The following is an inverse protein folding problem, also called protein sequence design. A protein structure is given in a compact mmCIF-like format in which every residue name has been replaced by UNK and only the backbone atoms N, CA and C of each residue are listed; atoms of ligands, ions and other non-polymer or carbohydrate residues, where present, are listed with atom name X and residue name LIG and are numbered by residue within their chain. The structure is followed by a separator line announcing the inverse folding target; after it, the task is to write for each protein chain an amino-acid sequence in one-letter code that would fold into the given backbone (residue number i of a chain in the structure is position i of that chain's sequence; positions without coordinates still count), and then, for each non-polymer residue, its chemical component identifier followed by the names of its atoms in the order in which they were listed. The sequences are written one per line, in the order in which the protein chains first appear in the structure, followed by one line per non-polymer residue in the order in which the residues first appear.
data_IF_269748826534
#
_entry.id   IF_269748826534
#
_cell.length_a   1.000
_cell.length_b   1.000
_cell.length_c   1.000
_cell.angle_alpha   90.00
_cell.angle_beta   90.00
_cell.angle_gamma   90.00
#
_symmetry.space_group_name_H-M   'P 1'
#
loop_
_entity.id
_entity.type
_entity.pdbx_description
1 polymer ?
#
# COMPACT_ATOMS: atom_id res chain seq x y z
N UNK A 1 -10.11 6.84 -45.11
CA UNK A 1 -11.54 5.88 -44.14
C UNK A 1 -11.98 6.76 -43.09
N UNK A 2 -10.79 7.90 -42.43
CA UNK A 2 -11.18 8.28 -40.90
C UNK A 2 -12.24 9.84 -41.20
N UNK A 3 -12.32 10.68 -42.36
CA UNK A 3 -12.11 11.86 -42.20
C UNK A 3 -13.50 11.79 -43.13
N UNK A 4 -14.00 11.14 -43.35
CA UNK A 4 -15.26 11.32 -44.65
C UNK A 4 -16.69 12.20 -44.57
N UNK A 5 -16.75 11.97 -43.05
CA UNK A 5 -17.93 12.81 -42.65
C UNK A 5 -17.20 14.17 -42.45
N UNK A 6 -17.94 15.50 -42.72
CA UNK A 6 -17.43 16.84 -42.72
C UNK A 6 -17.28 16.94 -40.95
N UNK A 7 -16.54 18.26 -40.67
CA UNK A 7 -16.34 18.51 -39.31
C UNK A 7 -17.52 19.34 -38.77
N UNK A 8 -18.05 18.11 -38.12
CA UNK A 8 -18.85 18.13 -37.32
C UNK A 8 -18.69 18.06 -35.80
N UNK A 9 -19.26 18.83 -34.45
CA UNK A 9 -18.92 18.95 -33.20
C UNK A 9 -18.94 17.25 -32.73
N UNK A 10 -19.86 16.55 -32.77
CA UNK A 10 -19.67 14.84 -33.14
C UNK A 10 -18.54 14.45 -33.27
N UNK A 11 -17.84 14.53 -34.15
CA UNK A 11 -16.71 13.79 -35.31
C UNK A 11 -15.49 14.70 -34.81
N UNK A 12 -15.12 15.87 -33.87
CA UNK A 12 -14.19 16.63 -33.24
C UNK A 12 -14.24 15.89 -31.85
N UNK A 13 -15.31 15.65 -31.17
CA UNK A 13 -15.55 14.61 -30.09
C UNK A 13 -14.59 13.50 -29.84
N UNK A 14 -15.49 12.73 -31.00
CA UNK A 14 -15.04 11.14 -31.54
C UNK A 14 -13.47 11.23 -31.40
N UNK A 15 -12.49 11.97 -32.47
CA UNK A 15 -11.40 12.34 -32.84
C UNK A 15 -10.85 12.55 -31.07
N UNK A 16 -10.72 13.56 -31.17
CA UNK A 16 -10.48 14.05 -29.04
C UNK A 16 -10.65 12.98 -28.13
N UNK A 17 -11.55 11.51 -27.92
CA UNK A 17 -11.76 10.81 -27.10
C UNK A 17 -11.09 9.74 -27.62
N UNK A 18 -10.59 9.58 -29.07
CA UNK A 18 -9.99 8.64 -29.89
C UNK A 18 -8.41 8.79 -29.51
N UNK A 19 -7.89 9.81 -29.93
CA UNK A 19 -6.87 10.17 -29.24
C UNK A 19 -6.36 10.05 -28.04
N UNK A 20 -7.22 10.50 -27.08
CA UNK A 20 -7.08 10.30 -25.33
C UNK A 20 -6.74 8.60 -25.16
N UNK A 21 -7.77 7.95 -25.35
CA UNK A 21 -7.57 6.82 -25.44
C UNK A 21 -6.38 5.50 -25.85
N UNK A 22 -5.67 5.82 -27.31
CA UNK A 22 -5.02 6.20 -27.68
C UNK A 22 -3.39 6.29 -26.86
N UNK A 23 -3.27 7.40 -26.04
CA UNK A 23 -2.26 7.90 -25.65
C UNK A 23 -2.30 6.90 -24.16
N UNK A 24 -3.81 6.99 -23.74
CA UNK A 24 -3.78 6.17 -22.50
C UNK A 24 -3.23 4.85 -22.66
N UNK A 25 -3.63 4.00 -24.04
CA UNK A 25 -3.33 3.02 -24.28
C UNK A 25 -1.83 2.63 -24.09
N UNK A 26 -1.32 3.59 -24.60
CA UNK A 26 0.16 3.38 -24.69
C UNK A 26 1.16 3.36 -22.84
N UNK A 27 0.14 4.17 -22.26
CA UNK A 27 0.73 5.43 -20.92
C UNK A 27 0.60 3.67 -20.25
N UNK A 28 -0.50 2.95 -20.28
CA UNK A 28 -0.70 1.83 -19.55
C UNK A 28 0.23 1.05 -19.92
N UNK A 29 0.23 0.58 -21.32
CA UNK A 29 1.28 -0.47 -21.68
C UNK A 29 3.05 0.03 -20.68
N UNK A 30 3.30 1.09 -21.33
CA UNK A 30 4.45 1.66 -20.65
C UNK A 30 4.67 1.38 -19.11
N UNK A 31 4.03 1.49 -18.19
CA UNK A 31 3.33 1.44 -16.82
C UNK A 31 3.47 0.12 -16.42
N UNK A 32 2.84 -0.82 -16.84
CA UNK A 32 2.89 -2.04 -17.23
C UNK A 32 3.81 -2.79 -16.48
N UNK A 33 4.10 -2.63 -18.32
CA UNK A 33 5.58 -2.97 -18.52
C UNK A 33 6.87 -2.73 -17.62
N UNK A 34 6.92 -1.30 -16.89
CA UNK A 34 7.62 -0.67 -16.14
C UNK A 34 7.83 -1.21 -14.69
N UNK A 35 6.48 -1.51 -14.17
CA UNK A 35 5.95 -2.64 -12.71
C UNK A 35 6.59 -3.97 -13.22
N UNK A 36 5.89 -4.85 -14.10
CA UNK A 36 6.35 -6.09 -14.50
C UNK A 36 8.24 -6.32 -14.25
N UNK A 37 9.06 -5.31 -14.96
CA UNK A 37 10.69 -5.53 -14.56
C UNK A 37 11.39 -5.49 -13.38
N UNK A 38 10.46 -4.25 -12.88
CA UNK A 38 10.75 -3.97 -11.42
C UNK A 38 10.19 -4.77 -10.37
N UNK A 39 9.50 -5.38 -10.76
CA UNK A 39 8.86 -6.71 -9.67
C UNK A 39 10.28 -8.02 -9.93
N UNK A 40 10.65 -8.10 -8.24
CA UNK A 40 11.98 -9.25 -8.41
C UNK A 40 11.01 -10.45 -7.43
N UNK A 41 9.74 -10.64 -7.41
CA UNK A 41 9.20 -11.59 -6.84
C UNK A 41 8.88 -12.54 -8.28
N UNK A 42 8.90 -11.71 -9.44
CA UNK A 42 8.27 -12.75 -10.58
C UNK A 42 9.66 -13.45 -11.55
N UNK A 43 9.67 -14.53 -11.90
CA UNK A 43 10.37 -15.27 -12.30
C UNK A 43 11.12 -14.42 -13.69
N UNK A 44 11.79 -14.28 -14.48
CA UNK A 44 12.17 -13.97 -16.24
C UNK A 44 11.53 -14.94 -17.17
N UNK A 45 11.13 -15.63 -17.29
CA UNK A 45 10.40 -16.39 -17.94
C UNK A 45 8.76 -16.52 -17.77
N UNK A 46 8.07 -15.83 -16.18
CA UNK A 46 7.14 -15.17 -16.08
C UNK A 46 6.43 -13.83 -17.17
N UNK A 47 7.58 -12.98 -16.82
CA UNK A 47 7.69 -11.80 -17.48
C UNK A 47 7.65 -11.77 -18.80
N UNK A 48 8.24 -12.63 -19.79
CA UNK A 48 8.50 -13.09 -21.11
C UNK A 48 6.73 -13.13 -21.34
N UNK A 49 6.31 -14.33 -20.91
CA UNK A 49 4.73 -14.93 -21.12
C UNK A 49 3.94 -13.40 -20.97
N UNK A 50 4.44 -12.53 -19.75
CA UNK A 50 3.48 -11.28 -19.60
C UNK A 50 3.81 -11.04 -20.43
N UNK A 51 4.82 -10.27 -21.68
CA UNK A 51 5.06 -9.77 -22.52
C UNK A 51 4.50 -9.83 -23.48
N UNK A 52 4.42 -11.19 -24.07
CA UNK A 52 2.95 -11.60 -24.87
C UNK A 52 1.95 -11.65 -24.64
N UNK A 53 1.45 -12.01 -24.02
CA UNK A 53 0.29 -11.61 -23.27
C UNK A 53 -0.64 -9.90 -23.67
N UNK A 54 0.48 -9.32 -23.32
CA UNK A 54 0.03 -7.72 -23.22
C UNK A 54 0.28 -7.43 -24.88
N UNK A 55 0.97 -7.71 -25.48
CA UNK A 55 1.07 -7.83 -27.14
C UNK A 55 0.16 -7.91 -27.36
N UNK A 56 -0.52 -9.42 -27.70
CA UNK A 56 -1.54 -10.03 -28.22
C UNK A 56 -3.03 -9.78 -27.67
N UNK A 57 -3.27 -9.29 -26.69
CA UNK A 57 -4.45 -8.94 -26.20
C UNK A 57 -4.20 -7.70 -24.94
N UNK A 58 -4.16 -6.58 -25.86
CA UNK A 58 -3.51 -5.19 -24.88
C UNK A 58 -4.28 -5.17 -23.76
N UNK A 59 -5.20 -4.57 -23.63
CA UNK A 59 -6.64 -3.96 -22.87
C UNK A 59 -6.99 -5.38 -21.87
N UNK A 60 -6.77 -6.46 -22.52
CA UNK A 60 -7.24 -7.35 -21.46
C UNK A 60 -5.74 -8.15 -20.77
N UNK A 61 -4.56 -8.06 -21.37
CA UNK A 61 -3.44 -7.96 -20.57
C UNK A 61 -3.05 -7.37 -19.73
N UNK A 62 -3.33 -6.03 -19.72
CA UNK A 62 -3.33 -4.99 -18.65
C UNK A 62 -4.53 -5.26 -17.36
N UNK A 63 -5.64 -5.63 -17.77
CA UNK A 63 -6.59 -5.93 -16.55
C UNK A 63 -5.93 -7.43 -15.59
N UNK A 64 -6.20 -8.10 -17.14
CA UNK A 64 -5.35 -9.39 -15.76
C UNK A 64 -4.47 -9.41 -15.09
N UNK A 65 -3.28 -8.23 -15.66
CA UNK A 65 -2.27 -8.26 -14.90
C UNK A 65 -2.67 -7.63 -13.52
N UNK A 66 -3.12 -6.28 -13.72
CA UNK A 66 -3.59 -5.60 -12.53
C UNK A 66 -4.08 -6.73 -11.78
N UNK A 67 -4.92 -7.32 -11.78
CA UNK A 67 -6.10 -8.26 -10.62
C UNK A 67 -4.84 -9.32 -10.47
N UNK A 68 -4.53 -9.85 -11.14
CA UNK A 68 -3.47 -11.24 -10.65
C UNK A 68 -2.62 -10.44 -10.07
N UNK A 69 -1.76 -9.23 -10.06
CA UNK A 69 -0.62 -8.79 -9.13
C UNK A 69 -0.79 -7.93 -8.67
N UNK A 70 -2.10 -7.59 -8.02
CA UNK A 70 -2.45 -6.69 -7.07
C UNK A 70 -2.48 -6.83 -5.85
N UNK A 71 -1.82 -8.27 -5.11
CA UNK A 71 -2.01 -8.56 -3.76
C UNK A 71 -0.67 -7.95 -3.16
N UNK A 72 -0.02 -7.07 -3.56
CA UNK A 72 1.42 -6.44 -2.59
C UNK A 72 0.84 -5.46 -1.91
N UNK A 73 -0.04 -4.71 -1.93
CA UNK A 73 -1.37 -3.73 -1.53
C UNK A 73 -1.43 -3.83 0.25
N UNK A 74 -1.94 -4.95 0.18
CA UNK A 74 -2.84 -5.78 1.13
C UNK A 74 -1.90 -5.86 2.45
N UNK A 75 -0.73 -6.98 2.05
CA UNK A 75 0.30 -7.81 2.27
C UNK A 75 1.34 -6.97 3.40
N UNK A 76 1.76 -5.49 2.36
CA UNK A 76 2.77 -4.65 2.77
C UNK A 76 1.68 -3.73 4.03
N UNK A 77 0.72 -3.46 3.49
CA UNK A 77 0.33 -2.44 4.53
C UNK A 77 -0.37 -3.18 5.93
N UNK A 78 -0.73 -4.62 6.06
CA UNK A 78 -0.52 -5.42 7.31
C UNK A 78 0.90 -5.64 8.10
N UNK A 79 1.83 -5.67 7.23
CA UNK A 79 3.51 -5.63 7.76
C UNK A 79 3.98 -4.82 7.98
N UNK A 80 3.81 -3.34 7.65
CA UNK A 80 3.78 -2.43 7.86
C UNK A 80 2.85 -1.71 9.87
N UNK A 81 1.94 -2.39 9.52
CA UNK A 81 0.86 -2.15 10.81
C UNK A 81 1.80 -3.01 12.20
N UNK A 82 2.02 -3.99 11.97
CA UNK A 82 2.44 -4.49 12.39
C UNK A 82 4.14 -4.28 13.32
N UNK A 83 4.99 -3.86 12.80
CA UNK A 83 6.42 -3.28 12.23
C UNK A 83 6.21 -2.05 13.43
N UNK A 84 4.76 -0.91 13.21
CA UNK A 84 4.50 0.28 13.46
C UNK A 84 4.24 -0.15 15.24
N UNK A 85 3.30 -1.14 15.53
CA UNK A 85 2.91 -1.47 16.61
C UNK A 85 3.62 -2.36 17.29
N UNK A 86 4.92 -2.62 16.69
CA UNK A 86 6.04 -3.47 17.80
C UNK A 86 6.87 -2.13 17.97
N UNK A 87 7.02 -1.39 17.26
CA UNK A 87 7.90 -0.29 17.52
C UNK A 87 7.29 0.35 18.55
N UNK A 88 5.83 0.86 18.85
CA UNK A 88 5.27 1.62 19.86
C UNK A 88 5.39 0.49 21.07
N UNK A 89 5.27 -0.56 21.08
CA UNK A 89 5.52 -1.51 22.30
C UNK A 89 7.00 -1.35 22.70
N UNK A 90 8.31 -1.01 22.06
CA UNK A 90 9.39 -0.48 22.30
C UNK A 90 9.55 0.35 23.34
N UNK A 91 9.06 1.67 22.56
CA UNK A 91 8.88 3.45 22.73
C UNK A 91 8.34 3.16 24.34
N UNK A 92 7.05 2.10 24.41
CA UNK A 92 6.26 2.31 25.17
C UNK A 92 7.03 1.59 26.83
N UNK A 93 7.47 0.05 26.10
CA UNK A 93 8.69 -0.36 27.46
C UNK A 93 9.77 0.46 28.19
N UNK A 94 10.08 1.86 27.26
CA UNK A 94 10.85 2.43 28.52
C UNK A 94 9.71 2.89 28.99
N UNK A 95 8.64 3.54 28.92
CA UNK A 95 7.55 4.03 29.50
C UNK A 95 6.90 3.39 30.75
N UNK A 96 6.79 2.25 30.36
CA UNK A 96 6.18 1.28 31.75
C UNK A 96 7.39 1.17 33.21
N UNK A 97 8.94 1.12 32.75
CA UNK A 97 9.85 1.43 33.73
C UNK A 97 9.53 3.07 34.35
N UNK A 98 9.92 4.01 33.55
CA UNK A 98 9.05 5.45 34.17
C UNK A 98 8.35 5.54 35.11
N UNK A 99 7.01 4.88 34.36
CA UNK A 99 5.56 4.83 35.26
C UNK A 99 5.86 4.00 36.65
N UNK A 100 6.48 3.47 36.54
CA UNK A 100 6.97 2.62 37.91
C UNK A 100 7.49 3.64 39.19
N UNK A 101 8.60 3.77 38.76
CA UNK A 101 9.37 5.17 39.54
C UNK A 101 8.68 5.82 39.53
N UNK A 102 7.68 6.47 38.88
CA UNK A 102 7.45 7.83 39.05
C UNK A 102 5.86 7.43 40.60
N UNK A 103 5.37 6.22 39.99
CA UNK A 103 4.73 5.18 41.23
C UNK A 103 5.15 5.40 42.57
N UNK A 104 6.41 4.95 42.39
CA UNK A 104 7.07 4.57 43.76
C UNK A 104 7.08 5.87 44.18
N UNK A 105 7.74 7.06 43.54
CA UNK A 105 7.78 8.45 44.10
C UNK A 105 6.20 8.73 44.74
N UNK A 106 5.39 8.91 44.11
CA UNK A 106 3.95 8.96 44.46
C UNK A 106 3.69 8.19 46.26
N UNK A 107 3.68 6.47 45.80
CA UNK A 107 4.03 6.34 47.20
C UNK A 107 5.03 6.50 48.58
N UNK A 108 6.00 7.35 47.90
CA UNK A 108 7.05 7.57 48.67
C UNK A 108 6.60 9.14 49.43
N UNK A 109 6.17 9.44 48.78
CA UNK A 109 5.18 11.01 49.11
C UNK A 109 4.10 10.63 49.69
N UNK A 110 3.61 10.04 49.97
CA UNK A 110 2.92 10.01 50.62
C UNK A 110 1.12 9.73 50.08
N UNK A 111 1.03 10.54 48.70
CA UNK A 111 0.42 10.69 48.08
C UNK A 111 -0.82 9.73 47.57
N UNK A 112 -0.15 8.54 47.68
CA UNK A 112 -0.97 7.12 47.42
C UNK A 112 -0.82 6.31 48.23
N UNK A 113 -1.73 4.85 48.63
CA UNK A 113 -1.74 4.12 49.73
C UNK A 113 -0.82 2.69 48.97
N UNK A 114 -0.36 2.00 49.62
CA UNK A 114 0.45 1.03 49.82
C UNK A 114 -0.76 -0.21 48.77
N UNK A 115 -1.40 0.02 48.77
CA UNK A 115 -2.67 -0.78 47.67
C UNK A 115 -2.92 -0.10 46.66
N UNK A 116 -3.05 0.87 46.45
CA UNK A 116 -3.33 1.73 45.14
C UNK A 116 -2.06 1.83 44.76
N UNK A 117 -0.78 2.18 45.17
CA UNK A 117 0.44 1.77 43.87
C UNK A 117 0.62 -0.18 44.11
N UNK A 118 0.11 -0.78 44.89
CA UNK A 118 0.01 -2.25 44.08
C UNK A 118 -0.99 -2.43 42.47
N UNK A 119 -2.26 -1.93 42.70
CA UNK A 119 -2.95 -2.04 42.32
C UNK A 119 -2.58 -1.14 40.94
N UNK A 120 -1.94 -0.12 41.02
CA UNK A 120 -1.71 1.02 39.54
C UNK A 120 0.04 0.15 38.88
N UNK A 121 0.66 -0.84 39.86
CA UNK A 121 1.57 -1.09 39.38
C UNK A 121 1.52 -2.87 38.57
N UNK A 122 0.23 -3.14 38.90
CA UNK A 122 0.26 -4.13 38.31
C UNK A 122 -0.58 -4.12 36.79
N UNK A 123 -1.24 -3.02 36.60
CA UNK A 123 -1.61 -2.60 35.29
C UNK A 123 -0.53 -2.05 34.71
N UNK A 124 0.04 -1.55 34.78
CA UNK A 124 1.90 -1.09 34.15
C UNK A 124 2.67 -2.10 33.71
N UNK A 125 2.85 -3.16 34.02
CA UNK A 125 3.18 -4.48 33.72
C UNK A 125 2.71 -5.38 33.26
N UNK A 126 1.32 -5.03 32.86
CA UNK A 126 0.28 -6.06 31.67
C UNK A 126 0.46 -5.47 30.40
#
# INVERSE_FOLDING_TARGET
MLFSGGFTFSNFLADVFSIFIFVLWFWLLITVFGDLFRRHDISGWAKVIWVIVLIIIPYLGIFIYLVSQHRGMAERQQQRAQQARDELRQVVGYSAADEIEKLERLKNSGTISNEEYTRLRARAVQ
#
